data_IF_409698999134
#
_entry.id   IF_409698999134
#
_cell.length_a   1.000
_cell.length_b   1.000
_cell.length_c   1.000
_cell.angle_alpha   90.00
_cell.angle_beta   90.00
_cell.angle_gamma   90.00
#
_symmetry.space_group_name_H-M   'P 1'
#
loop_
_entity.id
_entity.type
_entity.pdbx_description
1 polymer ?
#
# COMPACT_ATOMS: atom_id res chain seq x y z
N UNK A 1 29.69 21.60 10.74
CA UNK A 1 29.36 20.47 9.80
C UNK A 1 27.54 20.33 9.30
N UNK A 2 27.47 19.03 8.94
CA UNK A 2 26.15 18.65 8.33
C UNK A 2 25.58 18.01 9.39
N UNK A 3 24.08 17.65 9.47
CA UNK A 3 23.47 17.12 10.39
C UNK A 3 23.42 15.86 9.68
N UNK A 4 22.61 14.87 11.08
CA UNK A 4 22.59 13.58 10.65
C UNK A 4 21.03 13.54 10.08
N UNK A 5 20.92 12.70 9.20
CA UNK A 5 19.76 12.30 8.39
C UNK A 5 19.26 10.50 9.61
N UNK A 6 17.68 10.69 9.40
CA UNK A 6 17.57 9.65 10.03
C UNK A 6 15.74 9.51 9.50
N UNK A 7 15.87 7.83 8.76
CA UNK A 7 14.48 7.36 7.96
C UNK A 7 14.43 5.99 8.49
N UNK A 8 12.66 5.87 8.74
CA UNK A 8 12.05 4.58 9.02
C UNK A 8 11.00 4.36 8.04
N UNK A 9 10.60 3.06 8.26
CA UNK A 9 9.50 2.07 7.57
C UNK A 9 8.30 2.06 8.24
N UNK A 10 7.14 1.95 8.30
CA UNK A 10 5.81 1.45 9.05
C UNK A 10 4.88 1.37 8.06
N UNK A 11 3.67 0.70 9.16
CA UNK A 11 2.83 -0.32 8.36
C UNK A 11 2.84 -1.19 7.92
N UNK A 12 1.89 -1.66 6.80
CA UNK A 12 1.84 -2.57 5.59
C UNK A 12 2.90 -2.76 4.60
N UNK A 13 3.68 -3.69 4.67
CA UNK A 13 5.17 -3.45 3.38
C UNK A 13 4.47 -3.20 2.06
N UNK A 14 5.10 -2.89 1.01
CA UNK A 14 4.82 -3.37 0.00
C UNK A 14 6.21 -3.37 -1.24
N UNK A 15 6.23 -3.61 -2.24
CA UNK A 15 6.97 -4.46 -3.12
C UNK A 15 7.88 -3.20 -3.50
N UNK A 16 7.53 -1.50 -3.05
CA UNK A 16 8.52 -0.38 -3.64
C UNK A 16 8.79 0.40 -2.11
N UNK A 17 8.18 -0.01 -1.27
CA UNK A 17 8.74 0.63 -0.01
C UNK A 17 10.57 1.08 0.31
N UNK A 18 11.35 0.01 -0.39
CA UNK A 18 12.80 0.12 -0.09
C UNK A 18 13.47 1.30 -1.30
N UNK A 19 12.54 1.38 -2.45
CA UNK A 19 12.91 2.16 -3.32
C UNK A 19 12.21 3.83 -2.65
N UNK A 20 11.55 3.58 -2.23
CA UNK A 20 11.53 5.36 -1.33
C UNK A 20 12.77 5.47 -0.58
N UNK A 21 12.70 4.50 0.13
CA UNK A 21 13.67 4.54 1.48
C UNK A 21 15.76 4.60 0.90
N UNK A 22 15.89 4.11 -0.47
CA UNK A 22 16.80 4.28 -1.51
C UNK A 22 16.84 5.53 -1.72
N UNK A 23 15.59 6.90 -2.24
CA UNK A 23 15.58 7.86 -2.51
C UNK A 23 15.75 8.40 -1.59
N UNK A 24 15.50 8.25 -0.41
CA UNK A 24 15.85 9.24 0.82
C UNK A 24 17.24 9.27 0.87
N UNK A 25 17.98 7.80 1.08
CA UNK A 25 19.34 7.84 1.38
C UNK A 25 20.02 8.28 0.82
N UNK A 26 19.95 8.41 -0.65
CA UNK A 26 20.93 8.97 -1.66
C UNK A 26 20.47 10.07 -1.76
N UNK A 27 19.38 10.51 -2.01
CA UNK A 27 19.31 12.50 -1.55
C UNK A 27 19.77 12.71 -0.56
N UNK A 28 19.86 12.15 0.29
CA UNK A 28 20.42 12.79 2.02
C UNK A 28 21.92 12.88 1.73
N UNK A 29 23.00 12.07 1.11
CA UNK A 29 23.70 11.56 1.06
C UNK A 29 24.54 12.57 -0.14
N UNK A 30 23.64 12.99 -1.23
CA UNK A 30 24.45 14.21 -2.34
C UNK A 30 23.86 15.42 -1.56
N UNK A 31 23.47 15.56 -0.57
CA UNK A 31 23.29 17.04 0.02
C UNK A 31 23.96 17.26 1.34
N UNK A 32 24.92 16.17 1.41
CA UNK A 32 26.22 16.79 2.79
C UNK A 32 26.01 16.25 4.11
N UNK A 33 24.45 15.06 4.06
CA UNK A 33 24.31 14.15 5.46
C UNK A 33 25.91 13.33 5.47
N UNK A 34 25.87 13.64 6.96
CA UNK A 34 27.55 13.11 7.29
C UNK A 34 27.04 11.85 7.92
N UNK A 35 25.61 11.24 8.32
CA UNK A 35 25.34 9.64 8.45
C UNK A 35 23.70 9.64 8.13
N UNK A 36 23.33 8.23 7.51
CA UNK A 36 22.01 8.44 7.01
C UNK A 36 21.50 7.01 8.14
N UNK A 37 20.62 7.11 9.18
CA UNK A 37 20.54 6.12 9.86
C UNK A 37 19.10 5.52 9.67
N UNK A 38 18.76 4.31 9.92
CA UNK A 38 17.79 3.56 9.57
C UNK A 38 17.06 3.31 10.56
N UNK A 39 15.75 3.70 10.89
CA UNK A 39 15.66 3.08 12.17
C UNK A 39 15.08 1.80 12.28
N UNK A 40 15.32 0.94 12.83
CA UNK A 40 14.77 -0.49 12.64
C UNK A 40 13.74 -0.77 13.49
N UNK A 41 12.33 -1.14 12.53
CA UNK A 41 11.23 -1.45 13.42
C UNK A 41 10.37 -0.13 13.84
N UNK A 42 10.65 0.45 12.69
CA UNK A 42 10.23 2.58 12.74
C UNK A 42 10.72 3.00 14.54
N UNK A 43 9.49 3.73 14.54
CA UNK A 43 9.49 4.66 15.59
C UNK A 43 9.62 3.75 17.29
N UNK A 44 8.59 2.65 17.33
CA UNK A 44 9.22 1.70 18.29
C UNK A 44 10.31 1.31 18.60
N UNK A 45 11.04 0.85 16.89
CA UNK A 45 12.11 0.69 17.50
C UNK A 45 13.39 1.56 17.80
N UNK A 46 13.44 2.91 17.44
CA UNK A 46 13.80 4.54 17.39
C UNK A 46 13.67 4.20 19.49
N UNK A 47 12.52 4.20 19.99
CA UNK A 47 12.43 4.59 21.52
C UNK A 47 13.22 3.09 22.01
N UNK A 48 13.65 2.42 21.55
CA UNK A 48 14.93 1.16 22.07
C UNK A 48 15.94 1.66 21.24
N UNK A 49 16.09 2.60 21.08
CA UNK A 49 17.11 3.14 20.38
C UNK A 49 18.07 2.04 18.93
N UNK A 50 17.41 1.52 18.72
CA UNK A 50 17.63 0.73 17.39
C UNK A 50 17.71 0.67 16.18
N UNK A 51 18.71 1.52 15.77
CA UNK A 51 19.29 2.10 14.95
C UNK A 51 20.78 1.52 13.55
N UNK A 52 20.85 2.19 12.49
CA UNK A 52 21.66 1.35 12.08
C UNK A 52 21.95 2.60 10.87
N UNK A 53 23.51 2.26 10.98
CA UNK A 53 23.89 3.43 9.83
C UNK A 53 24.24 2.60 8.11
N UNK A 54 23.18 3.38 7.14
CA UNK A 54 22.72 2.65 6.41
C UNK A 54 24.06 2.52 5.24
N UNK A 55 24.93 3.31 5.34
CA UNK A 55 25.71 3.49 4.62
C UNK A 55 26.91 2.07 5.26
N UNK A 56 26.50 1.75 6.20
CA UNK A 56 27.17 -0.21 5.81
C UNK A 56 26.45 -1.03 5.40
N UNK A 57 25.44 -0.85 5.10
CA UNK A 57 24.86 -2.14 4.27
C UNK A 57 24.79 -1.49 2.64
N UNK A 58 24.57 0.18 2.16
CA UNK A 58 24.52 0.56 0.92
C UNK A 58 25.39 1.18 0.69
N UNK A 59 26.56 0.11 -0.01
CA UNK A 59 27.69 0.94 0.03
C UNK A 59 28.19 0.93 -1.47
N UNK A 60 27.41 0.75 -2.62
CA UNK A 60 27.77 0.94 -3.95
C UNK A 60 26.26 0.83 -4.91
N UNK A 61 26.48 1.67 -6.16
CA UNK A 61 25.18 1.78 -6.72
C UNK A 61 24.44 0.06 -6.70
N UNK A 62 25.27 -1.03 -6.81
CA UNK A 62 24.38 -2.39 -6.59
C UNK A 62 23.74 -2.44 -5.84
N UNK A 63 23.91 -2.18 -4.60
CA UNK A 63 22.98 -2.34 -3.58
C UNK A 63 21.94 -1.66 -3.29
N UNK A 64 22.25 -0.51 -4.03
CA UNK A 64 21.08 0.80 -4.22
C UNK A 64 20.16 -0.35 -5.06
N UNK A 65 20.30 -0.67 -6.18
CA UNK A 65 19.43 -1.23 -7.21
C UNK A 65 18.93 -2.65 -6.64
N UNK A 66 19.79 -3.35 -5.53
CA UNK A 66 18.93 -4.46 -5.35
C UNK A 66 18.27 -4.35 -4.25
N UNK A 67 18.18 -2.64 -3.25
CA UNK A 67 17.79 -2.57 -2.03
C UNK A 67 16.28 -2.48 -3.06
N UNK A 68 15.90 -1.34 -4.13
CA UNK A 68 14.75 -1.19 -4.73
C UNK A 68 14.18 -2.23 -5.72
N UNK A 69 14.51 -3.46 -5.28
CA UNK A 69 14.11 -4.75 -6.00
C UNK A 69 13.97 -5.36 -4.73
N UNK A 70 13.99 -5.29 -3.91
CA UNK A 70 13.86 -5.94 -2.94
C UNK A 70 12.47 -5.73 -2.21
N UNK A 71 11.51 -6.64 -1.77
CA UNK A 71 9.94 -6.48 -1.26
C UNK A 71 9.94 -6.34 0.15
N UNK A 72 8.78 -5.60 0.52
CA UNK A 72 9.06 -5.29 2.27
C UNK A 72 9.57 -4.49 2.59
N UNK A 73 9.78 -4.61 3.71
CA UNK A 73 10.53 -3.39 4.14
C UNK A 73 12.17 -3.68 4.99
N UNK A 74 12.96 -3.12 4.55
CA UNK A 74 14.28 -3.60 4.79
C UNK A 74 14.84 -3.53 5.67
N UNK A 75 14.57 -2.65 6.54
CA UNK A 75 14.28 -1.89 7.85
C UNK A 75 13.57 -2.49 9.00
N UNK A 76 12.85 -3.45 8.65
CA UNK A 76 11.49 -3.63 9.32
C UNK A 76 10.34 -2.64 9.45
N UNK A 77 9.30 -2.88 10.21
CA UNK A 77 8.14 -1.88 10.55
C UNK A 77 7.28 -1.97 11.90
N UNK A 78 6.70 -1.37 12.06
CA UNK A 78 5.95 -1.19 13.23
C UNK A 78 4.75 -0.68 13.53
N UNK A 79 3.72 -1.09 14.23
CA UNK A 79 2.39 -0.20 14.17
C UNK A 79 2.35 -0.14 15.50
N UNK A 80 3.55 1.11 16.03
CA UNK A 80 3.10 1.88 17.41
C UNK A 80 1.83 3.32 16.73
N UNK A 81 1.50 3.43 17.26
CA UNK A 81 0.51 4.58 17.83
C UNK A 81 1.10 5.80 18.58
N UNK A 82 2.14 6.79 18.24
CA UNK A 82 2.27 7.82 19.08
C UNK A 82 0.80 8.21 19.62
N UNK A 83 1.24 8.15 21.11
CA UNK A 83 -0.02 9.50 22.19
C UNK A 83 0.14 10.80 21.26
N UNK A 84 -1.13 11.50 21.37
CA UNK A 84 -0.49 12.88 21.68
C UNK A 84 0.19 13.76 22.73
N UNK A 85 0.72 14.54 22.34
CA UNK A 85 1.87 14.83 23.26
C UNK A 85 1.33 15.53 24.49
N UNK A 86 -0.06 16.05 24.48
CA UNK A 86 -0.75 16.54 25.43
C UNK A 86 -1.11 15.26 26.73
N UNK A 87 -1.34 14.34 26.17
CA UNK A 87 -1.14 13.00 26.94
C UNK A 87 0.20 12.39 27.68
N UNK A 88 0.60 11.94 26.78
CA UNK A 88 2.22 11.30 26.68
C UNK A 88 3.38 11.85 26.32
N UNK A 89 3.81 13.64 27.06
CA UNK A 89 4.73 14.12 26.69
C UNK A 89 6.49 13.14 26.93
N UNK A 90 6.14 12.23 28.22
CA UNK A 90 7.45 11.46 28.19
C UNK A 90 7.93 10.87 27.04
N UNK A 91 7.58 10.34 26.42
CA UNK A 91 7.86 9.76 25.62
C UNK A 91 8.48 10.65 23.78
N UNK A 92 7.81 11.98 23.90
CA UNK A 92 8.37 12.68 23.36
C UNK A 92 9.67 13.39 23.86
N UNK A 93 9.49 13.68 24.81
CA UNK A 93 10.95 14.09 25.61
C UNK A 93 12.88 12.52 25.19
N UNK A 94 11.74 11.29 25.26
CA UNK A 94 12.59 10.78 25.15
C UNK A 94 13.09 10.20 23.70
N UNK A 95 12.00 10.24 23.04
CA UNK A 95 12.32 10.15 21.27
C UNK A 95 13.54 11.64 20.85
N UNK A 96 13.02 13.00 21.74
CA UNK A 96 13.78 14.21 20.89
C UNK A 96 15.69 13.80 21.90
N UNK A 97 15.60 13.14 22.84
CA UNK A 97 16.79 13.26 23.33
C UNK A 97 17.37 12.16 22.59
N UNK A 98 17.14 11.13 22.48
CA UNK A 98 17.54 10.03 20.99
C UNK A 98 18.06 10.87 20.24
N UNK A 99 16.97 11.52 19.34
CA UNK A 99 17.36 12.09 18.20
C UNK A 99 18.77 13.79 18.29
N UNK A 100 18.94 14.09 19.42
CA UNK A 100 19.38 14.96 19.83
C UNK A 100 21.30 14.11 19.98
N UNK A 101 20.97 13.42 20.54
CA UNK A 101 22.12 12.33 21.25
C UNK A 101 22.88 11.16 19.39
N UNK A 102 22.00 11.25 18.46
CA UNK A 102 22.28 10.77 17.35
C UNK A 102 22.72 11.80 16.40
N UNK A 103 22.76 13.53 16.41
CA UNK A 103 22.62 15.01 15.96
C UNK A 103 21.78 14.71 15.27
N UNK A 104 20.61 14.68 14.78
CA UNK A 104 19.62 14.11 13.92
C UNK A 104 18.91 15.65 13.27
N UNK A 105 19.40 16.49 12.42
CA UNK A 105 18.82 17.53 11.79
C UNK A 105 17.21 17.35 10.92
N UNK A 106 17.09 15.82 10.38
CA UNK A 106 16.48 15.33 8.87
C UNK A 106 15.99 13.98 9.36
N UNK A 107 14.35 14.15 9.42
CA UNK A 107 13.79 13.09 10.04
C UNK A 107 13.06 12.50 9.29
N UNK A 108 12.48 11.23 8.51
CA UNK A 108 11.76 10.76 7.30
C UNK A 108 11.05 9.83 7.64
N UNK A 109 10.02 9.29 7.45
CA UNK A 109 9.06 8.33 7.97
C UNK A 109 8.10 7.99 6.78
N UNK A 110 7.96 6.98 6.46
CA UNK A 110 8.02 6.44 5.01
C UNK A 110 6.17 5.23 5.39
N UNK A 111 5.48 5.79 5.33
CA UNK A 111 4.17 4.94 5.71
C UNK A 111 2.80 5.60 5.25
N UNK A 112 1.81 5.25 5.69
CA UNK A 112 0.33 5.20 5.34
C UNK A 112 -0.08 6.51 6.43
N UNK A 113 -1.55 6.69 6.26
CA UNK A 113 -2.10 7.77 7.23
C UNK A 113 -1.48 8.04 8.57
N UNK A 114 -1.93 6.16 9.71
CA UNK A 114 -0.69 6.34 10.88
C UNK A 114 0.57 7.37 11.11
N UNK A 115 1.29 6.84 9.72
CA UNK A 115 2.51 7.76 9.34
C UNK A 115 2.68 8.94 9.55
N UNK A 116 1.98 9.19 8.75
CA UNK A 116 1.30 10.51 8.66
C UNK A 116 0.64 11.62 9.90
N UNK A 117 0.27 11.25 10.50
CA UNK A 117 -0.49 11.52 11.99
C UNK A 117 0.78 11.41 13.25
N UNK A 118 1.83 10.63 12.68
CA UNK A 118 2.84 10.34 13.45
C UNK A 118 4.03 11.57 13.19
N UNK A 119 4.41 11.59 12.04
CA UNK A 119 5.43 12.79 11.62
C UNK A 119 4.35 14.54 11.97
N UNK A 120 3.40 14.33 11.76
CA UNK A 120 2.25 15.85 12.04
C UNK A 120 2.45 16.12 14.07
N UNK A 121 2.21 14.70 14.64
CA UNK A 121 2.70 14.96 15.72
C UNK A 121 4.12 15.59 16.31
N UNK A 122 5.41 14.67 15.74
CA UNK A 122 6.41 15.20 15.92
C UNK A 122 6.87 16.41 15.39
N UNK A 123 6.18 16.93 14.23
CA UNK A 123 6.15 18.45 13.76
C UNK A 123 5.85 19.62 14.65
N UNK A 124 4.36 19.28 14.91
CA UNK A 124 3.73 20.25 15.96
C UNK A 124 4.81 20.10 17.58
N UNK A 125 5.20 19.31 18.40
CA UNK A 125 5.95 18.61 19.47
C UNK A 125 7.34 19.74 18.84
N UNK A 126 8.08 19.15 17.85
CA UNK A 126 9.36 19.91 17.53
C UNK A 126 9.05 21.46 17.24
N UNK A 127 8.25 22.09 17.16
CA UNK A 127 7.56 23.22 17.23
C UNK A 127 7.74 23.86 18.06
N UNK A 128 7.16 23.68 19.20
CA UNK A 128 6.82 23.74 20.50
C UNK A 128 7.92 23.69 21.24
N UNK A 129 9.16 22.85 21.35
CA UNK A 129 9.99 22.92 21.79
C UNK A 129 11.33 23.67 21.09
N UNK A 130 10.82 24.62 19.74
CA UNK A 130 11.80 25.34 18.78
C UNK A 130 13.08 24.56 18.31
N UNK A 131 12.93 23.13 18.49
CA UNK A 131 13.60 22.49 17.61
C UNK A 131 13.79 22.65 16.41
N UNK A 132 15.43 22.20 15.75
CA UNK A 132 15.54 22.68 14.28
C UNK A 132 15.71 21.40 13.81
N UNK A 133 15.03 20.87 14.00
CA UNK A 133 14.51 18.94 13.23
C UNK A 133 13.59 19.20 12.00
N UNK A 134 13.78 18.76 10.77
CA UNK A 134 12.66 18.66 9.86
C UNK A 134 11.85 17.21 9.96
N UNK A 135 10.52 17.37 10.12
CA UNK A 135 10.17 15.87 9.95
C UNK A 135 9.36 15.72 8.64
N UNK A 136 9.84 14.98 7.91
CA UNK A 136 8.95 14.65 6.46
C UNK A 136 8.32 13.26 6.42
N UNK A 137 6.91 13.42 5.96
CA UNK A 137 5.96 12.24 5.51
C UNK A 137 7.03 11.88 4.09
N UNK A 138 6.58 10.59 3.98
CA UNK A 138 7.45 9.76 2.64
C UNK A 138 6.08 8.92 2.02
N UNK A 139 4.91 9.29 1.47
CA UNK A 139 3.80 8.22 1.07
C UNK A 139 4.24 6.89 1.10
N UNK A 140 3.12 6.15 1.40
CA UNK A 140 3.87 4.91 0.90
C UNK A 140 2.42 3.88 1.46
N UNK A 141 1.96 2.78 0.81
CA UNK A 141 0.53 2.19 0.63
C UNK A 141 0.08 1.55 -0.59
N UNK A 142 -0.71 0.06 -0.51
CA UNK A 142 -1.00 -0.68 -1.28
C UNK A 142 -2.56 -0.08 -1.76
N UNK A 143 -3.03 0.52 -0.89
CA UNK A 143 -4.57 0.87 -0.52
C UNK A 143 -5.00 1.67 -1.23
N UNK A 144 -4.28 2.91 -1.84
CA UNK A 144 -4.35 4.14 -2.83
C UNK A 144 -5.23 5.11 -2.14
N UNK A 145 -5.27 4.96 -0.39
CA UNK A 145 -6.41 5.55 0.31
C UNK A 145 -5.77 7.09 0.78
N UNK A 146 -4.45 7.64 0.37
CA UNK A 146 -4.09 8.63 1.18
C UNK A 146 -4.58 10.13 0.59
N UNK A 147 -5.13 10.70 1.26
CA UNK A 147 -5.59 12.21 0.36
C UNK A 147 -4.53 13.20 -0.29
N UNK A 148 -4.97 13.59 -0.55
CA UNK A 148 -4.32 15.16 -2.09
C UNK A 148 -3.33 14.31 -3.20
N UNK A 149 -2.99 13.16 -2.54
CA UNK A 149 -1.87 12.72 -3.87
C UNK A 149 -2.70 11.81 -4.83
N UNK A 150 -2.84 12.11 -6.23
CA UNK A 150 -3.09 11.20 -7.24
C UNK A 150 -3.46 9.68 -7.27
N UNK A 151 -2.14 9.18 -6.55
CA UNK A 151 -1.64 7.79 -6.20
C UNK A 151 -0.78 7.88 -5.47
N UNK A 152 -0.55 6.20 -4.54
CA UNK A 152 0.49 5.92 -3.39
C UNK A 152 1.69 4.90 -4.06
N UNK A 153 2.88 4.99 -3.57
CA UNK A 153 3.77 4.10 -3.87
C UNK A 153 3.58 2.88 -3.42
N UNK A 154 3.48 1.45 -3.99
CA UNK A 154 3.19 0.62 -3.73
C UNK A 154 1.11 -0.28 -4.19
N UNK A 155 0.95 0.78 -4.58
CA UNK A 155 -0.57 0.70 -5.10
C UNK A 155 -0.11 0.12 -6.78
N UNK A 156 0.81 0.70 -7.64
CA UNK A 156 0.86 0.41 -9.20
C UNK A 156 0.85 -1.00 -8.86
N UNK A 157 1.92 -1.57 -8.35
CA UNK A 157 2.73 -2.83 -8.38
C UNK A 157 1.58 -3.68 -7.46
N UNK A 158 0.93 -3.56 -6.47
CA UNK A 158 -0.17 -4.11 -6.06
C UNK A 158 -1.04 -4.79 -7.15
N UNK A 159 -2.36 -3.37 -8.02
CA UNK A 159 -3.01 -3.30 -8.56
C UNK A 159 -2.00 -4.00 -10.07
N UNK A 160 -0.46 -4.07 -10.58
CA UNK A 160 -0.47 -5.22 -11.42
C UNK A 160 -0.42 -6.65 -11.15
N UNK A 161 -0.19 -6.72 -9.59
CA UNK A 161 -0.30 -8.21 -9.36
C UNK A 161 -1.58 -8.36 -9.33
N UNK A 162 -2.64 -7.64 -9.11
CA UNK A 162 -3.88 -8.66 -9.01
C UNK A 162 -4.09 -8.42 -10.86
N UNK A 163 -4.07 -7.41 -11.21
CA UNK A 163 -4.43 -7.76 -12.82
C UNK A 163 -3.90 -8.98 -13.33
N UNK A 164 -2.65 -9.01 -13.34
CA UNK A 164 -1.84 -10.59 -13.59
C UNK A 164 -2.56 -11.98 -13.18
N UNK A 165 -2.47 -11.74 -12.12
CA UNK A 165 -3.17 -13.36 -11.02
C UNK A 165 -5.04 -13.68 -11.39
N UNK A 166 -5.37 -11.91 -11.67
CA UNK A 166 -6.77 -12.29 -12.13
C UNK A 166 -6.64 -12.70 -13.34
N UNK A 167 -6.15 -12.39 -14.29
CA UNK A 167 -6.04 -13.06 -15.83
C UNK A 167 -6.12 -14.54 -15.48
N UNK A 168 -4.89 -14.47 -14.66
CA UNK A 168 -4.17 -16.58 -14.70
C UNK A 168 -5.59 -17.20 -14.02
N UNK A 169 -6.45 -16.63 -12.82
CA UNK A 169 -7.42 -17.59 -12.32
C UNK A 169 -8.70 -17.81 -13.35
N UNK A 170 -8.81 -16.41 -14.37
CA UNK A 170 -9.76 -16.25 -15.31
C UNK A 170 -9.62 -17.49 -16.58
N UNK A 171 -8.22 -17.80 -16.74
CA UNK A 171 -8.31 -18.50 -17.83
C UNK A 171 -8.22 -20.12 -17.03
N UNK A 172 -7.42 -20.38 -16.10
CA UNK A 172 -7.96 -21.58 -15.11
C UNK A 172 -9.19 -21.76 -15.09
N UNK A 173 -10.17 -21.29 -14.52
CA UNK A 173 -11.39 -21.30 -14.28
C UNK A 173 -12.65 -21.47 -15.63
N UNK A 174 -11.67 -20.75 -16.53
CA UNK A 174 -12.62 -21.68 -17.97
C UNK A 174 -12.57 -22.33 -18.93
N UNK A 175 -11.88 -22.93 -18.28
CA UNK A 175 -11.21 -24.71 -19.05
C UNK A 175 -12.14 -25.89 -18.86
N UNK A 176 -13.54 -25.48 -18.01
CA UNK A 176 -14.07 -26.62 -17.88
C UNK A 176 -15.57 -26.16 -18.34
N UNK A 177 -16.51 -26.51 -19.09
CA UNK A 177 -17.53 -26.61 -19.46
C UNK A 177 -18.42 -26.99 -17.94
N UNK A 178 -18.15 -27.27 -17.32
CA UNK A 178 -19.34 -27.08 -16.25
C UNK A 178 -19.50 -25.97 -15.27
N UNK A 179 -20.82 -25.43 -14.52
CA UNK A 179 -20.85 -24.48 -13.86
C UNK A 179 -20.17 -24.65 -12.56
N UNK A 180 -19.33 -23.39 -12.50
CA UNK A 180 -18.09 -23.49 -11.56
C UNK A 180 -18.44 -21.60 -11.27
N UNK A 181 -17.79 -21.45 -9.65
CA UNK A 181 -17.66 -19.77 -9.58
C UNK A 181 -16.68 -20.28 -8.62
N UNK A 182 -15.77 -18.82 -9.51
CA UNK A 182 -14.30 -18.62 -8.14
C UNK A 182 -14.80 -17.27 -7.88
N UNK A 183 -14.51 -17.26 -6.32
CA UNK A 183 -14.27 -15.78 -5.32
C UNK A 183 -13.29 -15.67 -4.77
N UNK A 184 -12.76 -14.20 -5.36
CA UNK A 184 -11.16 -13.79 -5.14
C UNK A 184 -11.09 -13.05 -4.20
N UNK A 185 -10.78 -12.81 -3.02
CA UNK A 185 -10.47 -11.75 -1.91
C UNK A 185 -9.59 -10.71 -2.15
N UNK A 186 -9.41 -9.58 -2.37
CA UNK A 186 -8.67 -8.68 -2.29
C UNK A 186 -8.56 -7.55 -1.26
N UNK A 187 -7.23 -7.30 -1.05
CA UNK A 187 -6.83 -6.24 0.55
C UNK A 187 -7.81 -5.11 0.35
N UNK A 188 -8.55 -4.26 0.91
CA UNK A 188 -8.97 -3.33 1.12
C UNK A 188 -9.68 -3.02 1.89
N UNK A 189 -9.58 -2.62 2.91
CA UNK A 189 -10.67 -2.91 4.32
C UNK A 189 -11.89 -1.50 4.14
N UNK A 190 -11.13 -0.40 4.10
CA UNK A 190 -12.37 0.91 3.84
C UNK A 190 -12.79 1.35 2.16
N UNK A 191 -11.35 1.07 1.45
CA UNK A 191 -10.86 1.80 0.13
C UNK A 191 -10.81 0.17 -0.65
N UNK A 192 -11.66 0.45 -2.26
CA UNK A 192 -12.00 -0.69 -2.91
C UNK A 192 -10.50 -0.79 -3.97
N UNK A 193 -9.50 0.52 -3.77
CA UNK A 193 -8.80 0.27 -5.28
C UNK A 193 -8.39 -0.98 -5.59
N UNK A 194 -7.55 -1.66 -4.69
CA UNK A 194 -7.03 -2.69 -4.86
C UNK A 194 -8.08 -3.79 -5.60
N UNK A 195 -9.11 -3.87 -5.03
CA UNK A 195 -10.58 -4.61 -5.70
C UNK A 195 -10.68 -4.21 -7.68
N UNK A 196 -10.88 -2.56 -7.39
CA UNK A 196 -11.21 -2.02 -8.36
C UNK A 196 -9.94 -2.65 -9.52
N UNK A 197 -8.84 -2.96 -9.34
CA UNK A 197 -7.83 -3.16 -10.12
C UNK A 197 -8.33 -4.28 -10.54
N UNK A 198 -8.99 -5.28 -10.25
CA UNK A 198 -8.89 -6.51 -10.98
C UNK A 198 -9.86 -6.50 -12.03
N UNK A 199 -10.24 -5.28 -12.84
CA UNK A 199 -11.08 -4.88 -14.09
C UNK A 199 -9.74 -4.52 -15.13
N UNK A 200 -8.25 -4.92 -14.51
CA UNK A 200 -7.17 -4.58 -15.64
C UNK A 200 -7.29 -5.98 -15.76
N UNK A 201 -7.66 -7.19 -15.64
CA UNK A 201 -7.75 -8.08 -16.25
C UNK A 201 -7.87 -8.45 -17.75
N UNK A 202 -9.05 -7.60 -17.68
CA UNK A 202 -9.72 -7.22 -19.23
C UNK A 202 -8.69 -6.49 -20.43
N UNK A 203 -9.42 -7.29 -21.66
CA UNK A 203 -8.22 -7.38 -22.41
C UNK A 203 -8.14 -7.78 -23.69
N UNK A 204 -7.92 -8.19 -25.03
CA UNK A 204 -8.57 -8.98 -26.07
C UNK A 204 -8.69 -9.67 -26.03
N UNK A 205 -7.34 -10.36 -25.63
CA UNK A 205 -7.49 -12.31 -25.20
C UNK A 205 -7.87 -12.42 -23.64
N UNK A 206 -8.69 -11.87 -23.13
CA UNK A 206 -9.40 -12.06 -21.56
C UNK A 206 -10.54 -11.26 -21.35
N UNK A 207 -11.84 -11.81 -21.14
CA UNK A 207 -13.23 -11.00 -20.45
C UNK A 207 -12.97 -10.15 -19.74
N UNK A 208 -11.72 -10.78 -18.95
CA UNK A 208 -12.07 -9.79 -17.34
C UNK A 208 -13.14 -10.52 -16.75
N UNK A 209 -12.91 -9.83 -15.06
CA UNK A 209 -13.87 -10.50 -14.09
C UNK A 209 -15.23 -10.07 -14.42
N UNK A 210 -16.13 -11.08 -13.96
CA UNK A 210 -17.52 -10.82 -13.89
C UNK A 210 -17.91 -10.22 -13.19
N UNK A 211 -17.31 -10.15 -12.20
CA UNK A 211 -18.33 -9.08 -11.26
C UNK A 211 -17.20 -8.44 -10.15
N UNK A 212 -16.64 -7.21 -9.82
CA UNK A 212 -16.03 -6.52 -8.98
C UNK A 212 -17.47 -5.65 -7.30
N UNK A 213 -16.80 -6.52 -6.55
CA UNK A 213 -17.56 -5.75 -5.40
C UNK A 213 -16.46 -5.25 -4.39
N UNK A 214 -17.10 -3.55 -4.17
CA UNK A 214 -16.17 -2.44 -3.61
C UNK A 214 -16.67 -2.14 -2.39
N UNK A 215 -15.75 -2.23 -1.20
CA UNK A 215 -16.14 -1.19 0.39
C UNK A 215 -17.31 -0.05 -0.19
N UNK A 216 -17.02 0.07 -1.01
CA UNK A 216 -17.78 1.60 -1.16
C UNK A 216 -19.51 1.83 -1.16
N UNK A 217 -19.58 0.49 -1.88
CA UNK A 217 -21.11 -0.16 -2.12
C UNK A 217 -21.69 -1.08 -1.12
N UNK A 218 -22.66 -0.38 -0.41
CA UNK A 218 -22.97 -1.48 0.56
C UNK A 218 -23.70 -2.88 -0.17
N UNK A 219 -23.05 -3.74 0.18
CA UNK A 219 -23.72 -5.52 0.18
C UNK A 219 -24.99 -6.09 0.59
N UNK A 220 -25.56 -6.76 -0.52
CA UNK A 220 -26.94 -7.74 -0.22
C UNK A 220 -26.44 -8.92 -0.73
N UNK A 221 -26.58 -9.94 0.17
CA UNK A 221 -26.44 -11.16 0.07
C UNK A 221 -27.40 -11.99 -0.65
N UNK A 222 -28.08 -11.70 -0.68
CA UNK A 222 -29.53 -12.28 -1.48
C UNK A 222 -29.14 -11.67 -2.91
N UNK A 223 -29.61 -10.67 -3.35
CA UNK A 223 -28.82 -9.53 -4.25
C UNK A 223 -27.37 -10.46 -5.23
N UNK A 224 -26.60 -10.42 -4.65
CA UNK A 224 -25.04 -11.09 -4.91
C UNK A 224 -25.77 -12.38 -5.13
N UNK A 225 -26.44 -13.50 -5.01
CA UNK A 225 -26.45 -14.68 -5.62
C UNK A 225 -27.47 -14.63 -7.01
N UNK A 226 -28.48 -13.68 -6.81
CA UNK A 226 -29.57 -13.84 -8.11
C UNK A 226 -28.83 -12.97 -9.39
N UNK A 227 -27.86 -12.19 -9.11
CA UNK A 227 -27.01 -12.07 -9.73
C UNK A 227 -26.18 -13.00 -10.37
N UNK A 228 -25.20 -13.91 -9.15
CA UNK A 228 -24.57 -14.78 -9.61
C UNK A 228 -25.27 -15.86 -11.00
N UNK A 229 -26.89 -16.19 -10.43
CA UNK A 229 -27.56 -16.88 -11.01
C UNK A 229 -27.70 -16.27 -12.50
N UNK A 230 -28.00 -14.86 -12.82
CA UNK A 230 -28.19 -14.66 -13.88
C UNK A 230 -27.01 -14.55 -14.71
N UNK A 231 -25.66 -14.77 -14.08
CA UNK A 231 -24.51 -14.47 -14.73
C UNK A 231 -24.54 -16.00 -15.68
N UNK A 232 -25.05 -17.11 -14.39
CA UNK A 232 -24.61 -18.66 -14.84
C UNK A 232 -25.53 -18.98 -15.78
N UNK A 233 -26.61 -18.21 -15.96
CA UNK A 233 -27.31 -18.11 -17.41
C UNK A 233 -27.23 -18.19 -19.13
N UNK A 234 -25.81 -17.72 -19.05
CA UNK A 234 -24.61 -16.51 -19.82
C UNK A 234 -23.91 -17.57 -19.85
N UNK A 235 -23.01 -17.67 -19.03
CA UNK A 235 -21.91 -18.54 -19.46
C UNK A 235 -21.60 -19.66 -18.16
N UNK A 236 -21.08 -20.95 -18.40
CA UNK A 236 -20.98 -21.96 -16.73
C UNK A 236 -20.07 -21.03 -15.69
N UNK A 237 -18.93 -20.39 -16.46
CA UNK A 237 -18.06 -20.42 -15.10
C UNK A 237 -17.96 -19.06 -15.23
N UNK A 238 -17.66 -18.87 -13.79
CA UNK A 238 -18.04 -17.35 -13.26
C UNK A 238 -16.86 -16.66 -12.58
N UNK A 239 -16.26 -15.22 -12.65
CA UNK A 239 -15.04 -15.40 -11.79
C UNK A 239 -15.58 -14.00 -10.67
N UNK A 240 -15.03 -13.76 -9.97
CA UNK A 240 -16.08 -12.66 -8.70
C UNK A 240 -14.51 -12.13 -8.15
N UNK A 241 -14.26 -10.35 -8.25
CA UNK A 241 -13.54 -9.64 -7.55
C UNK A 241 -14.10 -9.29 -6.45
N UNK A 242 -14.08 -9.61 -4.94
CA UNK A 242 -14.51 -8.86 -3.91
C UNK A 242 -13.41 -8.55 -2.87
N UNK A 243 -13.45 -7.16 -2.53
CA UNK A 243 -12.86 -6.52 -1.29
C UNK A 243 -13.11 -7.07 0.35
N UNK A 244 -11.96 -7.89 1.04
CA UNK A 244 -12.14 -8.18 2.40
C UNK A 244 -13.32 -6.91 3.10
N UNK A 245 -13.24 -6.04 2.55
CA UNK A 245 -13.85 -5.00 3.61
C UNK A 245 -15.62 -4.92 2.95
N UNK A 246 -15.71 -5.26 2.26
CA UNK A 246 -17.47 -4.92 1.80
C UNK A 246 -18.55 -5.29 3.33
N UNK A 247 -19.03 -4.23 3.11
CA UNK A 247 -20.54 -4.12 3.99
C UNK A 247 -21.54 -4.12 3.88
N UNK A 248 -22.21 -4.97 4.68
CA UNK A 248 -23.49 -4.85 4.81
C UNK A 248 -23.87 -3.36 4.96
N UNK A 249 -25.71 -3.38 4.87
CA UNK A 249 -26.05 -1.86 4.69
C UNK A 249 -26.20 -1.67 6.43
N UNK A 250 -26.11 -2.60 7.11
CA UNK A 250 -26.27 -2.07 9.10
C UNK A 250 -24.49 -1.92 9.04
N UNK A 251 -23.34 -1.88 8.19
CA UNK A 251 -22.10 -1.43 8.72
C UNK A 251 -21.38 -2.49 9.09
N UNK A 252 -22.18 -3.55 8.88
CA UNK A 252 -21.18 -5.23 9.65
C UNK A 252 -20.64 -5.52 8.13
N UNK A 253 -19.35 -6.31 8.52
CA UNK A 253 -18.57 -6.67 7.62
C UNK A 253 -19.31 -8.31 6.72
N UNK A 254 -19.25 -8.54 5.95
CA UNK A 254 -19.45 -9.63 5.11
C UNK A 254 -18.70 -10.90 5.85
N UNK A 255 -17.66 -10.62 6.04
CA UNK A 255 -16.87 -11.72 7.04
C UNK A 255 -17.48 -11.96 8.06
N UNK A 256 -17.63 -11.27 9.40
CA UNK A 256 -18.18 -11.22 10.35
C UNK A 256 -19.13 -12.07 10.35
N UNK A 257 -20.41 -12.30 9.10
CA UNK A 257 -21.19 -13.66 8.95
C UNK A 257 -20.84 -14.88 8.86
N UNK A 258 -18.89 -15.14 8.75
CA UNK A 258 -18.39 -16.91 9.34
C UNK A 258 -18.54 -16.41 10.76
N UNK A 259 -18.84 -17.73 11.12
CA UNK A 259 -18.35 -18.52 12.35
C UNK A 259 -16.89 -18.11 13.27
N UNK A 260 -15.98 -17.23 12.10
CA UNK A 260 -14.63 -17.63 12.52
C UNK A 260 -14.53 -16.52 12.94
N UNK A 261 -12.79 -16.87 14.50
CA UNK A 261 -12.80 -15.85 15.23
C UNK A 261 -12.03 -15.08 14.62
N UNK A 262 -11.89 -13.32 14.81
CA UNK A 262 -11.19 -12.26 13.73
C UNK A 262 -10.43 -11.64 14.99
N UNK A 263 -8.86 -12.07 14.19
CA UNK A 263 -8.06 -11.07 15.74
C UNK A 263 -7.63 -10.03 15.52
N UNK A 264 -7.96 -8.88 16.56
CA UNK A 264 -7.73 -7.65 16.67
C UNK A 264 -6.10 -7.10 16.46
N UNK A 265 -5.58 -5.91 15.65
CA UNK A 265 -4.10 -5.96 15.21
C UNK A 265 -4.01 -4.67 16.91
N UNK A 266 -2.19 -4.29 16.09
CA UNK A 266 -2.31 -3.61 17.70
C UNK A 266 -2.49 -1.85 17.36
N UNK A 267 -3.12 -1.28 16.31
CA UNK A 267 -4.05 -0.51 16.18
C UNK A 267 -5.62 -0.55 16.40
N UNK A 268 -6.03 -2.00 16.84
CA UNK A 268 -7.15 -1.90 17.46
C UNK A 268 -7.88 -2.94 15.65
N UNK A 269 -7.59 -3.13 15.08
CA UNK A 269 -8.46 -3.40 13.88
C UNK A 269 -8.80 -4.87 13.83
N UNK A 270 -9.85 -5.13 13.42
CA UNK A 270 -10.47 -6.68 13.57
C UNK A 270 -9.02 -7.06 12.08
N UNK A 271 -8.62 -7.84 11.94
CA UNK A 271 -8.31 -9.32 11.05
C UNK A 271 -9.39 -9.61 9.86
N UNK A 272 -9.49 -8.72 8.65
CA UNK A 272 -11.04 -9.15 8.09
C UNK A 272 -10.24 -10.05 6.35
N UNK A 273 -10.85 -11.01 7.21
CA UNK A 273 -10.54 -12.59 6.18
C UNK A 273 -11.63 -13.39 6.46
N UNK A 274 -12.24 -14.29 5.19
CA UNK A 274 -12.99 -15.17 4.77
C UNK A 274 -14.34 -14.91 4.08
N UNK A 275 -13.68 -13.76 3.77
CA UNK A 275 -15.41 -12.80 3.21
C UNK A 275 -15.67 -13.54 1.36
N UNK A 276 -14.27 -13.93 0.85
CA UNK A 276 -14.73 -15.04 -0.45
C UNK A 276 -15.27 -16.26 0.35
N UNK A 277 -14.70 -17.15 1.19
CA UNK A 277 -15.12 -18.21 1.35
C UNK A 277 -16.54 -18.13 2.05
N UNK A 278 -16.91 -17.41 3.17
CA UNK A 278 -18.45 -17.18 3.57
C UNK A 278 -19.29 -17.23 1.47
N UNK A 279 -18.76 -16.18 1.14
CA UNK A 279 -19.72 -16.13 -0.04
C UNK A 279 -19.84 -17.19 -1.16
N UNK A 280 -18.58 -17.72 -1.10
CA UNK A 280 -18.76 -18.73 -1.89
C UNK A 280 -19.12 -20.18 -1.58
N UNK A 281 -19.63 -20.12 -0.40
CA UNK A 281 -20.15 -21.41 0.44
C UNK A 281 -21.93 -21.03 0.33
N UNK A 282 -22.11 -19.51 0.58
CA UNK A 282 -23.45 -19.43 0.00
C UNK A 282 -24.11 -19.20 -1.22
N UNK A 283 -23.16 -19.05 -2.26
CA UNK A 283 -23.38 -19.73 -3.41
C UNK A 283 -23.65 -20.76 -3.80
N UNK A 284 -22.69 -21.72 -3.40
CA UNK A 284 -23.24 -23.50 -3.35
C UNK A 284 -24.10 -23.98 -2.57
N UNK A 285 -24.79 -22.86 -1.54
CA UNK A 285 -26.06 -23.55 -0.82
C UNK A 285 -27.41 -23.21 -1.57
N UNK A 286 -27.02 -22.54 -2.37
CA UNK A 286 -28.33 -22.09 -3.12
C UNK A 286 -28.17 -21.78 -4.36
N UNK A 287 -27.12 -22.44 -5.53
CA UNK A 287 -27.02 -22.87 -6.67
C UNK A 287 -26.59 -24.08 -7.18
N UNK A 288 -27.30 -25.04 -7.63
CA UNK A 288 -26.93 -26.35 -8.28
C UNK A 288 -25.03 -25.82 -9.18
N UNK A 289 -24.22 -25.33 -8.35
CA UNK A 289 -22.69 -24.87 -8.99
C UNK A 289 -21.21 -25.22 -8.11
N UNK A 290 -20.37 -25.59 -8.49
CA UNK A 290 -19.22 -25.87 -7.39
C UNK A 290 -18.39 -24.07 -7.43
N UNK A 291 -18.31 -24.60 -6.76
CA UNK A 291 -17.65 -22.91 -6.12
C UNK A 291 -15.57 -23.20 -5.28
N UNK A 292 -15.05 -22.20 -5.47
CA UNK A 292 -14.02 -21.92 -4.67
C UNK A 292 -13.45 -21.10 -4.55
N UNK A 293 -13.25 -20.48 -2.86
CA UNK A 293 -12.54 -19.23 -2.78
C UNK A 293 -11.35 -19.04 -2.76
N UNK A 294 -10.42 -18.12 -3.29
CA UNK A 294 -9.25 -17.86 -3.53
C UNK A 294 -9.03 -16.62 -2.75
N UNK A 295 -8.48 -16.28 -1.55
CA UNK A 295 -7.73 -15.10 -1.06
C UNK A 295 -6.12 -14.89 -1.07
N UNK A 296 -6.18 -13.77 -1.60
CA UNK A 296 -4.64 -13.18 -2.14
C UNK A 296 -3.95 -12.91 -1.25
N UNK A 297 -4.27 -12.54 0.25
CA UNK A 297 -3.37 -12.15 1.45
C UNK A 297 -2.37 -11.34 1.36
N UNK A 298 -1.31 -11.85 1.92
CA UNK A 298 0.20 -11.14 1.79
C UNK A 298 0.26 -10.76 0.40
N UNK A 299 0.39 -12.03 -0.72
CA UNK A 299 1.14 -11.93 -1.90
C UNK A 299 0.70 -10.86 -2.45
N UNK A 300 -0.14 -10.01 -2.40
CA UNK A 300 -0.46 -8.73 -3.18
C UNK A 300 0.51 -7.94 -3.01
N UNK A 301 1.42 -7.65 -1.79
CA UNK A 301 2.08 -6.98 -1.25
C UNK A 301 3.63 -6.96 -1.01
N UNK A 302 3.97 -8.22 -1.56
CA UNK A 302 5.11 -8.98 -1.38
C UNK A 302 5.52 -9.09 -2.57
N UNK A 303 4.84 -9.30 -3.81
CA UNK A 303 5.52 -9.49 -4.84
C UNK A 303 6.36 -8.85 -6.03
N UNK A 304 7.28 -9.51 -5.66
CA UNK A 304 8.35 -8.12 -5.92
C UNK A 304 8.70 -8.53 -7.67
N UNK A 305 8.42 -9.63 -8.27
CA UNK A 305 8.56 -10.53 -9.13
C UNK A 305 7.26 -10.01 -10.48
N UNK A 306 6.26 -9.06 -9.70
CA UNK A 306 5.44 -8.24 -10.55
C UNK A 306 5.26 -7.13 -10.36
N UNK A 307 6.20 -6.24 -9.95
CA UNK A 307 6.84 -4.91 -9.82
C UNK A 307 6.72 -4.14 -10.82
N UNK A 308 5.95 -3.43 -10.96
CA UNK A 308 5.52 -2.16 -11.72
C UNK A 308 6.90 -1.13 -11.61
N UNK A 309 7.94 -0.98 -12.54
CA UNK A 309 8.26 0.06 -12.88
C UNK A 309 7.96 1.14 -12.72
N UNK A 310 7.01 1.75 -12.94
CA UNK A 310 6.29 3.67 -12.86
C UNK A 310 6.61 3.22 -10.97
N UNK A 311 5.94 2.30 -10.80
CA UNK A 311 5.81 2.84 -9.45
C UNK A 311 7.01 2.79 -9.02
N UNK A 312 8.29 1.65 -8.66
CA UNK A 312 9.48 1.87 -8.01
C UNK A 312 9.99 3.43 -8.47
N UNK A 313 9.94 3.80 -9.67
CA UNK A 313 10.22 5.23 -9.95
C UNK A 313 9.34 6.26 -9.08
N UNK A 314 8.96 5.89 -9.14
CA UNK A 314 7.78 7.11 -8.55
C UNK A 314 7.90 7.03 -6.60
N UNK A 315 8.35 5.62 -6.08
CA UNK A 315 8.52 5.53 -4.82
C UNK A 315 10.25 6.22 -5.14
N UNK A 316 10.94 6.01 -5.79
CA UNK A 316 12.49 6.27 -5.17
C UNK A 316 12.19 8.36 -5.38
N UNK A 317 11.35 8.56 -6.64
CA UNK A 317 11.52 9.92 -6.60
C UNK A 317 10.82 10.65 -5.06
N UNK A 318 9.56 10.09 -4.82
CA UNK A 318 8.98 10.82 -3.14
C UNK A 318 9.52 10.80 -2.12
N UNK A 319 10.95 9.90 -2.80
CA UNK A 319 11.84 9.88 -1.03
C UNK A 319 12.92 10.69 -1.11
N UNK A 320 13.31 11.31 -2.55
CA UNK A 320 14.36 11.48 -2.45
C UNK A 320 13.83 13.17 -2.97
N UNK A 321 12.40 13.43 -2.98
CA UNK A 321 11.87 14.59 -2.69
C UNK A 321 11.88 15.25 -1.38
N UNK A 322 11.22 14.27 -0.77
CA UNK A 322 10.87 15.00 1.03
C UNK A 322 12.86 14.83 1.35
N UNK A 323 13.44 14.20 1.14
CA UNK A 323 14.93 14.74 1.64
C UNK A 323 15.22 16.12 0.47
N UNK A 324 15.17 16.30 -0.33
CA UNK A 324 15.26 17.70 -0.90
C UNK A 324 14.31 19.10 -0.14
N UNK A 325 13.10 18.66 -0.09
CA UNK A 325 12.36 19.64 0.84
C UNK A 325 12.85 19.79 2.32
N UNK A 326 13.38 18.62 2.81
CA UNK A 326 14.11 18.83 4.27
C UNK A 326 14.62 19.72 4.38
N UNK A 327 16.27 19.42 3.45
CA UNK A 327 16.82 20.82 3.22
C UNK A 327 16.99 21.57 2.91
N UNK A 328 16.09 21.86 1.85
CA UNK A 328 15.76 23.64 1.89
C UNK A 328 14.62 24.27 3.23
N UNK A 329 14.70 23.53 4.31
CA UNK A 329 13.91 23.88 5.62
C UNK A 329 12.66 23.28 5.87
N UNK A 330 11.71 22.76 4.96
CA UNK A 330 10.61 22.50 4.88
C UNK A 330 10.47 21.39 6.04
N UNK A 331 9.42 21.60 6.60
CA UNK A 331 8.81 20.19 8.02
C UNK A 331 7.56 20.24 7.84
N UNK A 332 6.92 19.05 9.06
CA UNK A 332 5.39 19.42 8.71
C UNK A 332 4.85 18.99 7.48
N UNK A 333 5.29 18.11 6.43
CA UNK A 333 4.76 18.32 5.20
C UNK A 333 4.68 16.89 4.76
N UNK A 334 3.81 16.55 3.85
CA UNK A 334 4.16 14.99 2.78
C UNK A 334 4.55 15.41 1.35
N UNK A 335 5.07 14.47 0.71
CA UNK A 335 5.12 14.53 -0.58
C UNK A 335 4.33 13.45 -1.02
N UNK A 336 3.95 14.74 -2.39
CA UNK A 336 2.44 14.19 -2.95
C UNK A 336 3.07 13.64 -4.74
N UNK A 337 2.02 13.05 -4.92
CA UNK A 337 2.15 12.76 -6.48
C UNK A 337 1.30 13.49 -7.19
N UNK A 338 1.53 13.99 -8.08
CA UNK A 338 0.69 15.07 -9.07
C UNK A 338 1.18 14.14 -10.39
N UNK A 339 0.07 13.87 -10.77
CA UNK A 339 -0.04 13.38 -12.24
C UNK A 339 -0.26 14.97 -13.54
N UNK A 340 0.04 14.86 -13.85
CA UNK A 340 -0.10 16.24 -15.28
C UNK A 340 -0.32 15.72 -16.59
N UNK A 341 -0.28 14.42 -16.96
CA UNK A 341 -0.87 14.09 -18.41
C UNK A 341 -0.84 12.44 -18.31
N UNK A 342 -1.84 11.97 -18.89
CA UNK A 342 -2.13 10.30 -19.31
C UNK A 342 -1.25 10.22 -20.45
N UNK A 343 -1.18 10.88 -21.11
CA UNK A 343 -0.61 10.60 -22.72
C UNK A 343 0.13 11.36 -23.34
N UNK A 344 1.88 11.34 -23.04
CA UNK A 344 2.45 10.06 -22.46
C UNK A 344 2.34 10.63 -20.85
N UNK A 345 2.23 9.93 -20.15
CA UNK A 345 1.49 9.33 -18.82
C UNK A 345 3.00 10.59 -18.55
N UNK A 346 3.01 11.52 -17.17
CA UNK A 346 3.66 12.08 -16.60
C UNK A 346 3.13 12.45 -15.12
N UNK A 347 3.67 12.20 -14.53
CA UNK A 347 3.63 12.58 -13.19
C UNK A 347 4.92 13.36 -12.41
N UNK A 348 4.63 14.28 -11.22
CA UNK A 348 5.56 15.11 -10.81
C UNK A 348 5.23 15.22 -9.31
N UNK A 349 6.16 15.60 -8.06
CA UNK A 349 5.87 15.54 -6.61
C UNK A 349 5.75 17.11 -6.48
N UNK A 350 4.94 17.33 -5.61
CA UNK A 350 4.56 18.21 -4.42
C UNK A 350 4.07 18.41 -3.34
N UNK A 351 4.20 19.18 -2.62
CA UNK A 351 4.43 18.79 -0.53
C UNK A 351 3.03 19.25 -0.26
N UNK A 352 2.30 18.94 0.69
CA UNK A 352 0.65 19.58 1.07
C UNK A 352 1.38 19.17 3.05
N UNK A 353 0.51 20.06 3.44
CA UNK A 353 0.71 19.74 4.83
C UNK A 353 0.04 18.40 5.58
N UNK A 354 0.97 18.00 6.33
CA UNK A 354 0.09 16.78 7.08
C UNK A 354 -1.48 16.53 7.38
N UNK A 355 -2.07 17.96 7.68
CA UNK A 355 -3.44 18.02 8.52
C UNK A 355 -4.21 18.02 6.77
N UNK A 356 -4.06 18.43 5.71
CA UNK A 356 -4.57 18.06 4.68
C UNK A 356 -4.67 15.89 4.25
N UNK A 357 -3.56 15.34 4.88
CA UNK A 357 -3.69 13.98 5.04
C UNK A 357 -3.98 12.87 5.90
N UNK A 358 -3.40 13.25 7.53
CA UNK A 358 -3.98 12.37 8.24
C UNK A 358 -5.25 12.18 8.87
N UNK A 359 -5.76 11.35 9.02
CA UNK A 359 -6.59 10.89 9.31
C UNK A 359 -7.93 10.96 8.30
N UNK A 360 -7.36 11.00 6.97
CA UNK A 360 -8.44 11.21 6.34
C UNK A 360 -8.22 10.03 5.02
N UNK A 361 -8.91 9.66 4.25
CA UNK A 361 -9.28 8.66 3.18
C UNK A 361 -9.59 8.60 2.02
N UNK A 362 -9.19 8.73 1.02
CA UNK A 362 -9.43 8.84 -0.70
C UNK A 362 -10.09 7.44 -1.03
N UNK A 363 -11.54 7.20 -1.18
CA UNK A 363 -12.45 6.47 -1.80
C UNK A 363 -12.65 6.02 -3.56
N UNK A 364 -12.26 5.05 -3.84
CA UNK A 364 -12.86 4.98 -5.55
C UNK A 364 -13.88 6.07 -5.40
N UNK A 365 -14.02 6.16 -6.49
CA UNK A 365 -15.17 7.01 -6.78
C UNK A 365 -16.79 6.54 -7.72
N UNK A 366 -17.44 6.20 -6.97
CA UNK A 366 -18.81 5.39 -7.45
C UNK A 366 -19.11 5.87 -8.69
N UNK A 367 -19.11 6.50 -10.14
CA UNK A 367 -19.34 7.15 -11.02
C UNK A 367 -18.24 6.91 -12.30
N UNK A 368 -16.51 5.77 -11.42
CA UNK A 368 -15.95 4.96 -11.94
C UNK A 368 -16.19 3.99 -12.04
N UNK A 369 -17.60 3.42 -11.60
CA UNK A 369 -18.78 1.87 -11.73
C UNK A 369 -19.67 2.00 -12.64
N UNK A 370 -20.32 1.03 -13.33
CA UNK A 370 -21.08 1.03 -13.90
C UNK A 370 -22.43 1.07 -13.07
N UNK A 371 -23.55 1.59 -13.80
CA UNK A 371 -25.24 1.74 -13.20
C UNK A 371 -25.08 0.81 -12.23
N UNK A 372 -25.04 -0.81 -12.73
CA UNK A 372 -25.56 -1.55 -11.44
C UNK A 372 -24.30 -1.61 -10.66
N UNK A 373 -22.95 -0.96 -10.35
CA UNK A 373 -22.10 -1.40 -9.12
C UNK A 373 -21.27 -2.46 -9.30
N UNK A 374 -21.03 -3.10 -10.83
CA UNK A 374 -20.74 -4.27 -10.68
C UNK A 374 -19.48 -4.70 -11.57
N UNK A 375 -18.83 -3.07 -11.95
CA UNK A 375 -17.67 -2.96 -13.48
C UNK A 375 -17.27 -1.98 -13.12
N UNK A 376 -16.26 -1.97 -13.37
CA UNK A 376 -15.65 -0.93 -13.73
C UNK A 376 -15.21 -0.32 -14.73
N UNK A 377 -15.59 1.34 -15.18
CA UNK A 377 -15.66 2.20 -16.44
C UNK A 377 -14.24 2.35 -16.62
N UNK A 378 -14.04 2.82 -17.61
CA UNK A 378 -13.04 3.28 -18.74
C UNK A 378 -12.08 4.27 -18.11
N UNK A 379 -12.88 5.30 -17.16
CA UNK A 379 -12.41 6.46 -16.56
C UNK A 379 -11.66 5.75 -15.26
N UNK A 380 -12.04 4.51 -15.11
CA UNK A 380 -10.75 3.67 -14.20
C UNK A 380 -9.52 3.06 -14.37
N UNK A 381 -9.79 2.52 -15.50
CA UNK A 381 -8.77 1.88 -16.65
C UNK A 381 -7.92 3.22 -16.92
N UNK A 382 -8.69 3.67 -17.37
CA UNK A 382 -7.32 5.24 -17.76
C UNK A 382 -6.54 5.59 -16.79
N UNK A 383 -6.88 5.95 -15.47
CA UNK A 383 -6.16 6.04 -14.22
C UNK A 383 -5.49 5.00 -13.82
N UNK A 384 -5.93 3.81 -14.20
CA UNK A 384 -4.58 2.57 -13.31
C UNK A 384 -3.44 2.25 -14.17
N UNK A 385 -4.03 2.25 -15.71
CA UNK A 385 -3.31 1.49 -16.56
C UNK A 385 -1.68 2.04 -17.32
N UNK A 386 -1.51 3.11 -16.83
CA UNK A 386 -0.50 3.97 -16.70
C UNK A 386 0.35 3.26 -15.22
N UNK A 387 -0.11 2.99 -14.55
CA UNK A 387 0.61 2.77 -12.66
C UNK A 387 1.77 1.62 -13.19
N UNK A 388 0.52 0.29 -14.10
CA UNK A 388 0.95 -0.47 -13.83
C UNK A 388 2.20 -0.85 -14.93
N UNK A 389 2.65 0.16 -15.81
CA UNK A 389 3.49 0.07 -17.21
C UNK A 389 5.05 -0.60 -16.04
N UNK A 390 5.35 -1.95 -17.57
CA UNK A 390 7.12 -2.02 -17.68
C UNK A 390 7.48 -2.96 -16.47
N UNK A 391 8.49 -3.14 -16.39
CA UNK A 391 8.53 -4.52 -15.72
C UNK A 391 10.57 -3.87 -15.07
N UNK A 392 10.70 -4.03 -13.53
CA UNK A 392 12.21 -4.10 -12.99
C UNK A 392 12.05 -5.76 -12.43
N UNK A 393 12.93 -6.61 -13.28
CA UNK A 393 13.10 -7.96 -13.27
C UNK A 393 13.92 -7.87 -11.89
N UNK A 394 13.83 -8.59 -10.76
CA UNK A 394 14.45 -8.69 -9.75
C UNK A 394 16.02 -9.29 -10.00
N UNK A 395 16.71 -9.62 -9.41
CA UNK A 395 17.93 -10.45 -9.28
C UNK A 395 17.84 -11.26 -9.03
N UNK A 396 18.25 -12.48 -10.31
CA UNK A 396 18.32 -14.14 -9.81
C UNK A 396 19.74 -14.82 -9.56
N UNK A 397 19.72 -15.51 -8.68
CA UNK A 397 20.65 -16.03 -8.52
C UNK A 397 20.04 -17.95 -7.68
N UNK A 398 20.74 -18.53 -8.72
CA UNK A 398 20.53 -19.76 -8.94
C UNK A 398 18.54 -20.16 -8.63
N UNK A 399 18.36 -19.51 -9.14
CA UNK A 399 16.99 -19.25 -10.59
C UNK A 399 15.95 -18.78 -8.78
N UNK A 400 16.43 -17.98 -7.85
CA UNK A 400 15.45 -17.67 -6.58
C UNK A 400 15.73 -16.17 -6.78
N UNK A 401 15.02 -14.97 -6.91
CA UNK A 401 15.27 -13.90 -6.60
C UNK A 401 15.65 -13.69 -5.09
N UNK A 402 17.32 -12.89 -5.64
CA UNK A 402 17.79 -11.88 -4.47
C UNK A 402 17.70 -10.84 -3.90
N UNK A 403 17.46 -11.20 -2.56
CA UNK A 403 16.81 -10.33 -1.91
C UNK A 403 18.53 -9.00 -0.72
N UNK A 404 18.15 -8.20 -0.72
CA UNK A 404 19.46 -7.61 0.24
C UNK A 404 18.80 -7.53 1.78
N UNK A 405 18.88 -7.83 2.66
CA UNK A 405 18.80 -7.90 4.16
C UNK A 405 20.07 -7.16 5.24
N UNK A 406 18.92 -6.72 6.16
CA UNK A 406 19.51 -6.68 7.45
C UNK A 406 20.50 -7.80 8.26
N UNK A 407 21.11 -7.57 8.67
CA UNK A 407 22.49 -9.03 9.28
C UNK A 407 22.05 -8.30 10.26
N UNK A 408 21.19 -9.19 11.46
CA UNK A 408 20.92 -9.21 12.72
C UNK A 408 22.51 -9.31 13.71
#
# INVERSE_FOLDING_TARGET
MGKNAIVGQSGGPTSVINASLAGVFESCKNRGAQVVYGMCNGVAGLLEENVVDLSQYLTDDLDIELLKRTPSSFLGSCRYKLPDWHDDEAVYKKLFAILEKLDIGYFFYIGGNDSMDTIGKLADYGSRVQSSIRFMGVPKTIDNDLMVTDHTPGYGSAAKYIGVVMKEIIRDATVYGTKYVTVVEIMGRNAGWLTAAAALAKSDDCEGVDMICLPEVPFNVDHFVEKVRTMQEKKPSIVIAVSEGVKLEDGRYVCELADDVHAVDAFGHKALTGTARYLANVVARNLDTKTRSIELSTLQRCAGHLTSRTDITEAYQVGGAAAKAAFEGVTGQMVALKRISNNPYQCTTELHPISEVANLEKKVPLSWMNANHTQMTEEFLDYARPLIQAELTPLYIAGLPHHIYLKK
#
